data_IF_361619173862
#
_entry.id   IF_361619173862
#
_cell.length_a   1.000
_cell.length_b   1.000
_cell.length_c   1.000
_cell.angle_alpha   90.00
_cell.angle_beta   90.00
_cell.angle_gamma   90.00
#
_symmetry.space_group_name_H-M   'P 1'
#
loop_
_entity.id
_entity.type
_entity.pdbx_description
1 polymer ?
#
# COMPACT_ATOMS: atom_id res chain seq x y z
N UNK A 1 37.26 1.79 -7.76
CA UNK A 1 37.33 0.31 -6.95
C UNK A 1 37.34 1.13 -5.55
N UNK A 2 36.03 0.59 -4.62
CA UNK A 2 35.20 0.72 -4.51
C UNK A 2 34.49 1.36 -3.36
N UNK A 3 33.34 1.75 -3.68
CA UNK A 3 32.89 2.27 -2.23
C UNK A 3 31.03 1.63 -2.09
N UNK A 4 30.88 0.75 -1.23
CA UNK A 4 30.01 0.07 -1.48
C UNK A 4 28.86 0.41 -0.96
N UNK A 5 27.57 0.20 -2.07
CA UNK A 5 26.64 0.03 -1.85
C UNK A 5 25.99 -0.66 -0.78
N UNK A 6 26.15 -0.02 0.41
CA UNK A 6 25.69 -1.00 1.49
C UNK A 6 24.20 -0.56 2.23
N UNK A 7 23.96 0.79 1.89
CA UNK A 7 23.01 1.89 3.03
C UNK A 7 21.26 1.37 2.45
N UNK A 8 21.52 0.10 1.25
CA UNK A 8 19.83 -0.66 1.01
C UNK A 8 19.43 -1.18 1.72
N UNK A 9 20.23 -2.07 2.45
CA UNK A 9 19.24 -3.34 3.19
C UNK A 9 19.00 -2.71 4.72
N UNK A 10 19.48 -1.55 5.48
CA UNK A 10 18.89 -1.63 6.46
C UNK A 10 17.70 -0.31 6.59
N UNK A 11 17.22 0.02 5.64
CA UNK A 11 16.05 1.12 5.21
C UNK A 11 15.11 0.12 4.95
N UNK A 12 15.17 -0.82 4.41
CA UNK A 12 14.44 -2.44 3.85
C UNK A 12 13.93 -2.76 5.20
N UNK A 13 14.80 -2.91 6.57
CA UNK A 13 14.81 -3.86 7.44
C UNK A 13 13.68 -2.89 8.24
N UNK A 14 14.04 -1.68 8.67
CA UNK A 14 12.86 -1.14 9.41
C UNK A 14 11.84 -0.46 8.71
N UNK A 15 11.54 -0.77 7.71
CA UNK A 15 10.37 -0.75 6.72
C UNK A 15 9.43 -1.79 7.12
N UNK A 16 10.03 -2.48 7.78
CA UNK A 16 9.22 -4.24 7.78
C UNK A 16 8.19 -4.00 8.97
N UNK A 17 8.91 -3.22 10.30
CA UNK A 17 7.93 -3.14 11.37
C UNK A 17 6.83 -1.53 11.07
N UNK A 18 7.11 -0.60 10.15
CA UNK A 18 6.45 0.77 9.74
C UNK A 18 5.08 0.31 10.07
N UNK A 19 4.17 0.82 10.68
CA UNK A 19 2.57 0.66 10.44
C UNK A 19 2.51 2.23 9.50
N UNK A 20 2.47 2.24 8.29
CA UNK A 20 2.28 3.50 7.30
C UNK A 20 0.89 3.91 7.37
N UNK A 21 0.46 5.50 7.64
CA UNK A 21 -0.55 6.29 7.44
C UNK A 21 -1.15 5.54 5.73
N UNK A 22 -2.18 6.18 5.73
CA UNK A 22 -3.17 5.89 4.90
C UNK A 22 -2.80 7.22 3.78
N UNK A 23 -1.22 8.28 4.10
CA UNK A 23 -0.75 8.98 3.19
C UNK A 23 0.11 8.74 2.86
N UNK A 24 1.23 7.80 3.32
CA UNK A 24 2.25 7.53 3.25
C UNK A 24 1.88 5.89 2.45
N UNK A 25 0.96 5.21 2.88
CA UNK A 25 0.46 4.16 1.89
C UNK A 25 0.31 4.92 0.66
N UNK A 26 -0.27 5.61 0.41
CA UNK A 26 -1.35 5.83 -0.90
C UNK A 26 0.47 6.65 -1.81
N UNK A 27 0.95 7.16 -1.16
CA UNK A 27 2.62 7.24 -1.83
C UNK A 27 2.97 6.18 -2.47
N UNK A 28 3.18 5.02 -1.32
CA UNK A 28 4.08 4.12 -1.95
C UNK A 28 3.59 2.61 -2.98
N UNK A 29 2.11 2.90 -2.65
CA UNK A 29 1.15 2.20 -3.86
C UNK A 29 0.89 2.94 -4.80
N UNK A 30 1.25 4.26 -5.09
CA UNK A 30 0.83 5.55 -6.35
C UNK A 30 -0.72 5.37 -6.30
N UNK A 31 -1.19 5.01 -5.59
CA UNK A 31 -2.77 5.22 -5.04
C UNK A 31 -3.60 6.37 -4.59
N UNK A 32 -5.08 6.74 -4.54
CA UNK A 32 -4.71 8.36 -3.62
C UNK A 32 -5.11 7.89 -2.15
N UNK A 33 -4.68 8.67 -1.12
CA UNK A 33 -5.40 8.19 0.03
C UNK A 33 -6.82 8.13 0.76
N UNK A 34 -7.97 8.63 -0.47
CA UNK A 34 -9.62 8.94 -0.14
C UNK A 34 -9.75 7.33 -1.04
N UNK A 35 -9.29 6.90 -1.90
CA UNK A 35 -9.27 5.61 -2.11
C UNK A 35 -9.16 4.66 -1.08
N UNK A 36 -7.93 4.62 -0.29
CA UNK A 36 -7.30 3.74 0.72
C UNK A 36 -8.80 3.65 1.51
N UNK A 37 -8.50 4.78 2.48
CA UNK A 37 -9.64 5.04 3.44
C UNK A 37 -10.69 4.50 3.08
N UNK A 38 -11.80 4.91 1.98
CA UNK A 38 -12.97 4.91 1.43
C UNK A 38 -13.04 2.77 1.19
N UNK A 39 -11.89 2.00 0.83
CA UNK A 39 -11.69 0.81 1.16
C UNK A 39 -11.74 0.29 2.15
N UNK A 40 -10.94 0.68 2.83
CA UNK A 40 -10.39 0.47 4.07
C UNK A 40 -11.97 0.31 5.22
N UNK A 41 -12.59 1.43 4.53
CA UNK A 41 -13.77 1.16 5.37
C UNK A 41 -15.04 0.56 5.00
N UNK A 42 -14.66 0.15 4.06
CA UNK A 42 -15.46 -0.78 3.20
C UNK A 42 -14.85 -2.16 3.56
N UNK A 43 -13.38 -2.46 4.14
CA UNK A 43 -13.10 -3.98 4.73
C UNK A 43 -12.89 -4.74 2.85
N UNK A 44 -12.74 -4.16 2.23
CA UNK A 44 -12.04 -5.04 1.15
C UNK A 44 -10.55 -4.61 0.58
N UNK A 45 -9.75 -3.90 1.46
CA UNK A 45 -8.41 -3.89 1.64
C UNK A 45 -8.19 -4.21 3.13
N UNK A 46 -6.95 -5.14 3.05
CA UNK A 46 -6.01 -5.43 4.09
C UNK A 46 -6.08 -4.25 4.42
N UNK A 47 -6.07 -4.26 5.93
CA UNK A 47 -5.88 -2.95 7.05
C UNK A 47 -5.17 -3.21 8.46
N UNK A 48 -4.66 -2.64 9.17
CA UNK A 48 -4.74 -2.92 10.89
C UNK A 48 -5.39 -1.59 11.57
N UNK A 49 -5.66 -1.93 12.38
CA UNK A 49 -6.91 -0.92 13.37
C UNK A 49 -6.03 -0.31 14.79
N UNK A 50 -5.35 0.64 14.35
CA UNK A 50 -4.83 1.13 15.61
C UNK A 50 -5.60 2.45 16.24
N UNK A 51 -6.40 1.81 17.53
CA UNK A 51 -7.46 2.55 17.69
C UNK A 51 -8.40 3.42 17.00
N UNK A 52 -8.65 4.35 16.58
CA UNK A 52 -9.72 4.94 15.47
C UNK A 52 -8.95 4.98 14.06
N UNK A 53 -7.88 4.62 13.94
CA UNK A 53 -6.96 4.94 13.19
C UNK A 53 -6.72 3.92 11.86
N UNK A 54 -6.92 3.90 10.53
CA UNK A 54 -6.31 3.18 9.84
C UNK A 54 -4.98 3.13 9.71
N UNK A 55 -4.10 2.03 9.91
CA UNK A 55 -2.74 1.73 9.32
C UNK A 55 -2.46 0.69 8.21
N UNK A 56 -1.48 0.90 7.93
CA UNK A 56 -1.38 -0.42 6.47
C UNK A 56 -0.12 -1.02 6.95
N UNK A 57 0.63 -2.36 7.40
CA UNK A 57 2.19 -2.90 7.11
C UNK A 57 2.39 -2.47 5.48
N UNK A 58 3.40 -3.27 5.74
CA UNK A 58 4.11 -3.34 4.48
C UNK A 58 3.43 -5.00 3.25
N UNK A 59 3.05 -5.70 3.74
CA UNK A 59 2.40 -6.94 3.62
C UNK A 59 1.30 -6.38 3.24
N UNK A 60 0.43 -5.65 3.94
CA UNK A 60 -0.90 -4.78 3.49
C UNK A 60 -1.04 -4.06 2.29
N UNK A 61 0.32 -3.33 2.31
CA UNK A 61 0.25 -2.45 0.62
C UNK A 61 0.61 -3.48 -0.26
N UNK A 62 1.89 -4.70 -0.51
CA UNK A 62 1.85 -5.77 -1.52
C UNK A 62 0.26 -6.24 -1.60
N UNK A 63 0.03 -6.84 -0.74
CA UNK A 63 -1.40 -7.21 -0.85
C UNK A 63 -2.49 -6.47 -1.90
N UNK A 64 -2.63 -5.17 -1.00
CA UNK A 64 -3.59 -3.75 -2.15
C UNK A 64 -2.92 -3.66 -3.49
N UNK A 65 -1.41 -3.45 -3.72
CA UNK A 65 -0.88 -3.40 -5.44
C UNK A 65 -1.27 -4.52 -6.09
N UNK A 66 -0.89 -6.12 -5.76
CA UNK A 66 -1.34 -7.17 -6.62
C UNK A 66 -2.71 -7.04 -6.37
N UNK A 67 -4.26 -6.38 -5.57
CA UNK A 67 -5.48 -6.53 -5.95
C UNK A 67 -5.82 -5.41 -6.91
N UNK A 68 -5.01 -4.40 -7.34
CA UNK A 68 -5.19 -3.37 -7.86
C UNK A 68 -4.70 -3.73 -9.24
N UNK A 69 -3.68 -4.73 -9.47
CA UNK A 69 -3.36 -5.21 -10.64
C UNK A 69 -4.30 -5.32 -11.43
N UNK A 70 -5.02 -6.21 -11.00
CA UNK A 70 -6.63 -6.50 -11.57
C UNK A 70 -7.20 -5.45 -12.29
N UNK A 71 -7.07 -5.48 -13.83
CA UNK A 71 -7.97 -5.14 -14.59
C UNK A 71 -8.83 -4.20 -14.23
N UNK A 72 -9.61 -3.18 -14.38
CA UNK A 72 -10.61 -2.61 -14.01
C UNK A 72 -11.45 -3.01 -15.69
N UNK A 73 -12.44 -3.65 -15.45
CA UNK A 73 -13.05 -4.60 -16.79
C UNK A 73 -13.97 -3.04 -16.83
N UNK A 74 -13.84 -2.41 -17.65
CA UNK A 74 -14.38 -1.42 -18.32
C UNK A 74 -15.54 -2.14 -18.91
N UNK A 75 -16.58 -2.38 -18.78
CA UNK A 75 -17.67 -2.55 -19.82
C UNK A 75 -17.33 -1.24 -20.86
N UNK A 76 -17.16 -1.78 -22.20
CA UNK A 76 -17.33 -0.77 -23.33
C UNK A 76 -16.51 -1.03 -24.45
N UNK A 77 -17.98 -1.16 -24.86
CA UNK A 77 -17.93 -1.75 -26.65
C UNK A 77 -18.42 -3.43 -26.41
N UNK A 78 -19.96 -2.71 -26.37
CA UNK A 78 -20.66 -3.58 -27.42
C UNK A 78 -22.39 -2.89 -27.40
N UNK A 79 -22.11 -2.44 -28.92
CA UNK A 79 -23.50 -2.04 -29.56
C UNK A 79 -22.54 -0.55 -30.63
#
# INVERSE_FOLDING_TARGET
MEDTSEDASASEQAQEQILYTAEEAAALVQLTPYWLKYRARQGLIPHRRVGRLFRFAREDLEAIKDMSAQPVKTPRESA
#
